data_IF_459769408864
#
_entry.id   IF_459769408864
#
_cell.length_a   1.000
_cell.length_b   1.000
_cell.length_c   1.000
_cell.angle_alpha   90.00
_cell.angle_beta   90.00
_cell.angle_gamma   90.00
#
_symmetry.space_group_name_H-M   'P 1'
#
loop_
_entity.id
_entity.type
_entity.pdbx_description
1 polymer ?
#
# COMPACT_ATOMS: atom_id res chain seq x y z
N UNK A 1 27.74 2.71 -3.53
CA UNK A 1 28.37 1.52 -1.88
C UNK A 1 26.87 0.81 -1.97
N UNK A 2 27.20 -0.79 -2.33
CA UNK A 2 26.05 -1.79 -2.19
C UNK A 2 25.43 -1.60 -0.76
N UNK A 3 24.50 -1.40 -0.54
CA UNK A 3 23.59 -1.95 0.72
C UNK A 3 23.66 -3.43 0.62
N UNK A 4 23.49 -3.88 2.28
CA UNK A 4 23.60 -4.94 2.45
C UNK A 4 21.85 -5.55 2.30
N UNK A 5 21.76 -6.76 2.15
CA UNK A 5 20.09 -7.27 2.07
C UNK A 5 19.35 -7.67 3.13
N UNK A 6 20.47 -7.50 3.92
CA UNK A 6 19.90 -7.37 5.86
C UNK A 6 18.86 -5.79 5.83
N UNK A 7 19.34 -4.96 5.90
CA UNK A 7 18.88 -3.59 5.72
C UNK A 7 17.60 -2.98 5.33
N UNK A 8 17.43 -3.70 4.27
CA UNK A 8 15.95 -3.77 3.47
C UNK A 8 15.07 -4.52 4.02
N UNK A 9 15.90 -6.02 4.57
CA UNK A 9 14.84 -6.44 4.73
C UNK A 9 14.47 -6.54 6.45
N UNK A 10 14.75 -5.47 7.61
CA UNK A 10 14.69 -5.20 8.69
C UNK A 10 13.55 -4.26 8.79
N UNK A 11 13.31 -3.24 7.40
CA UNK A 11 12.27 -2.27 7.18
C UNK A 11 11.09 -3.32 6.76
N UNK A 12 11.73 -4.14 5.91
CA UNK A 12 10.46 -4.90 5.32
C UNK A 12 9.67 -5.24 6.21
N UNK A 13 9.98 -5.82 7.53
CA UNK A 13 9.49 -6.54 8.63
C UNK A 13 8.91 -5.51 9.39
N UNK A 14 9.55 -4.25 9.90
CA UNK A 14 8.84 -3.27 10.27
C UNK A 14 7.47 -2.81 9.86
N UNK A 15 7.59 -2.29 8.71
CA UNK A 15 6.42 -1.95 8.16
C UNK A 15 4.91 -2.96 7.22
N UNK A 16 5.40 -4.50 7.60
CA UNK A 16 5.19 -5.04 7.61
C UNK A 16 3.86 -6.04 9.02
N UNK A 17 4.76 -5.11 9.90
CA UNK A 17 3.88 -5.29 11.63
C UNK A 17 2.70 -4.39 11.42
N UNK A 18 2.17 -3.67 10.58
CA UNK A 18 1.52 -2.91 10.78
C UNK A 18 0.74 -2.36 9.62
N UNK A 19 0.65 -3.47 8.38
CA UNK A 19 0.07 -3.79 7.14
C UNK A 19 -1.40 -4.06 7.00
N UNK A 20 -2.38 -3.79 7.80
CA UNK A 20 -3.45 -3.97 7.49
C UNK A 20 -4.26 -2.74 7.49
N UNK A 21 -4.00 -1.88 8.21
CA UNK A 21 -4.30 -0.47 8.08
C UNK A 21 -3.41 0.75 6.92
N UNK A 22 -3.36 0.37 6.57
CA UNK A 22 -2.10 1.23 5.08
C UNK A 22 -2.63 1.80 4.12
N UNK A 23 -2.64 2.66 3.70
CA UNK A 23 -2.65 3.38 2.19
C UNK A 23 -0.72 3.44 1.76
N UNK A 24 -0.72 3.20 0.74
CA UNK A 24 0.41 3.06 0.46
C UNK A 24 0.84 3.78 -0.95
N UNK A 25 1.84 4.49 -1.01
CA UNK A 25 2.28 4.82 -2.51
C UNK A 25 3.74 3.30 -3.02
N UNK A 26 3.30 3.12 -3.42
CA UNK A 26 4.30 1.36 -3.87
C UNK A 26 5.28 2.01 -4.64
N UNK A 27 5.19 3.38 -5.57
CA UNK A 27 5.99 3.61 -6.47
C UNK A 27 6.04 5.19 -6.74
N UNK A 28 6.90 5.74 -7.12
CA UNK A 28 6.84 6.92 -7.58
C UNK A 28 7.56 7.28 -9.13
N UNK A 29 6.73 7.51 -10.29
CA UNK A 29 7.82 8.08 -11.52
C UNK A 29 7.83 9.66 -11.51
N UNK A 30 8.17 9.84 -12.26
CA UNK A 30 8.58 10.75 -12.74
C UNK A 30 7.34 11.71 -12.76
N UNK A 31 7.44 12.97 -12.24
CA UNK A 31 5.94 13.89 -12.55
C UNK A 31 5.61 14.46 -14.21
N UNK A 32 4.71 14.43 -14.55
CA UNK A 32 4.13 15.01 -15.72
C UNK A 32 4.69 16.06 -16.25
N UNK A 33 5.69 15.96 -17.45
CA UNK A 33 6.47 16.77 -17.68
C UNK A 33 7.89 17.64 -17.00
N UNK A 34 8.14 17.11 -16.21
CA UNK A 34 9.66 16.94 -15.52
C UNK A 34 10.61 16.17 -16.39
N UNK A 35 11.26 17.01 -16.82
CA UNK A 35 12.56 16.83 -17.89
C UNK A 35 13.92 16.81 -17.18
N UNK A 36 13.84 16.63 -15.91
CA UNK A 36 14.98 16.91 -15.28
C UNK A 36 15.66 15.21 -15.06
N UNK A 37 16.90 15.10 -14.53
CA UNK A 37 17.40 14.39 -14.26
C UNK A 37 17.43 12.99 -12.80
N UNK A 38 16.18 13.77 -12.03
CA UNK A 38 16.10 13.42 -10.78
C UNK A 38 14.92 12.29 -10.72
N UNK A 39 15.58 10.65 -10.38
CA UNK A 39 14.48 10.14 -10.62
C UNK A 39 13.81 9.23 -8.79
N UNK A 40 13.32 9.92 -8.48
CA UNK A 40 12.94 10.03 -7.19
C UNK A 40 12.22 7.83 -7.30
N UNK A 41 12.85 7.31 -6.18
CA UNK A 41 12.34 5.67 -5.70
C UNK A 41 12.08 5.54 -4.47
N UNK A 42 10.81 5.12 -4.27
CA UNK A 42 10.48 4.61 -2.46
C UNK A 42 9.61 3.82 -2.63
N UNK A 43 9.06 3.78 -1.02
CA UNK A 43 7.96 3.76 -0.94
C UNK A 43 7.48 4.58 0.43
N UNK A 44 6.49 5.06 0.11
CA UNK A 44 5.26 5.76 1.36
C UNK A 44 4.26 5.06 2.19
N UNK A 45 3.89 5.21 3.26
CA UNK A 45 2.98 4.61 3.83
C UNK A 45 1.93 6.18 4.31
N UNK A 46 0.36 6.16 4.20
CA UNK A 46 -0.44 6.83 5.09
C UNK A 46 -1.34 6.46 5.64
N UNK A 47 -1.75 6.68 6.71
CA UNK A 47 -2.32 6.32 8.01
C UNK A 47 -3.22 7.41 8.10
N UNK A 48 -4.16 7.50 7.65
CA UNK A 48 -5.48 8.50 8.30
C UNK A 48 -5.83 7.94 9.38
N UNK A 49 -6.44 8.85 10.11
CA UNK A 49 -7.08 9.08 11.73
C UNK A 49 -7.69 10.15 12.08
N UNK A 50 -9.27 9.65 11.71
CA UNK A 50 -10.09 10.84 11.81
C UNK A 50 -9.29 12.19 10.64
N UNK A 51 -8.89 13.39 10.93
CA UNK A 51 -8.76 14.01 10.17
C UNK A 51 -7.20 14.47 9.81
N UNK A 52 -6.41 13.57 10.62
CA UNK A 52 -5.02 13.58 10.73
C UNK A 52 -4.27 12.81 9.46
N UNK A 53 -2.80 12.70 8.87
CA UNK A 53 -2.64 11.92 8.29
C UNK A 53 -1.03 11.65 8.46
N UNK A 54 -1.09 9.86 8.73
CA UNK A 54 0.26 10.10 9.52
C UNK A 54 1.11 8.99 8.07
N UNK A 55 2.06 9.96 7.91
CA UNK A 55 3.02 9.96 6.83
C UNK A 55 4.38 9.61 7.85
N UNK A 56 4.56 8.50 6.87
CA UNK A 56 5.99 7.46 6.71
C UNK A 56 6.48 7.46 5.44
N UNK A 57 7.83 7.38 5.17
CA UNK A 57 8.06 7.03 3.85
C UNK A 57 10.30 6.65 3.76
N UNK A 58 10.36 6.19 2.88
CA UNK A 58 11.51 6.08 2.50
C UNK A 58 11.89 6.39 0.87
N UNK A 59 12.58 7.51 1.08
CA UNK A 59 12.68 7.90 -0.31
C UNK A 59 14.25 8.01 -0.92
N UNK A 60 14.58 7.42 -1.76
CA UNK A 60 16.10 7.66 -2.56
C UNK A 60 15.61 8.47 -3.74
N UNK A 61 16.78 9.16 -4.73
CA UNK A 61 16.95 9.75 -6.06
C UNK A 61 16.61 11.41 -5.80
N UNK A 62 15.96 11.52 -4.71
CA UNK A 62 15.19 12.98 -4.95
C UNK A 62 16.52 14.46 -4.71
N UNK A 63 16.38 15.30 -4.65
CA UNK A 63 17.09 16.21 -4.86
C UNK A 63 18.22 16.29 -3.74
N UNK A 64 19.80 16.15 -3.80
CA UNK A 64 20.89 16.16 -3.16
C UNK A 64 20.88 17.28 -2.29
N UNK A 65 20.55 19.01 -2.89
CA UNK A 65 20.35 20.20 -2.30
C UNK A 65 19.38 19.74 -0.88
N UNK A 66 18.39 18.97 -0.74
CA UNK A 66 17.49 18.72 0.44
C UNK A 66 18.27 18.57 1.37
N UNK A 67 19.20 18.60 1.94
CA UNK A 67 20.00 18.66 3.43
C UNK A 67 20.39 20.30 3.38
N UNK A 68 20.10 21.42 2.89
CA UNK A 68 20.46 22.36 3.11
C UNK A 68 19.17 23.24 3.69
N UNK A 69 19.21 24.77 3.79
CA UNK A 69 18.66 25.55 4.13
C UNK A 69 17.60 25.92 2.92
N UNK A 70 16.79 25.27 2.66
CA UNK A 70 15.71 25.57 1.21
C UNK A 70 14.72 27.12 1.78
N UNK A 71 14.34 28.23 0.93
CA UNK A 71 13.37 29.38 1.21
C UNK A 71 12.62 29.61 0.00
N UNK A 72 12.56 28.29 -1.36
CA UNK A 72 11.78 28.66 -2.08
C UNK A 72 10.42 27.89 -1.51
N UNK A 73 9.29 27.99 -2.52
CA UNK A 73 7.90 27.49 -1.75
C UNK A 73 7.77 25.91 -2.51
N UNK A 74 7.04 24.90 -1.24
CA UNK A 74 7.33 23.67 -1.71
C UNK A 74 8.52 23.47 -1.64
N UNK A 75 9.75 23.72 -0.73
CA UNK A 75 10.92 22.74 -1.96
C UNK A 75 11.19 21.87 -0.97
N UNK A 76 11.69 20.62 -1.30
CA UNK A 76 11.89 19.15 -0.83
C UNK A 76 10.37 19.06 -0.31
N UNK A 77 9.10 19.43 -0.50
CA UNK A 77 8.41 18.57 -0.49
C UNK A 77 7.28 17.44 -0.58
N UNK A 78 6.72 16.88 0.33
CA UNK A 78 6.13 15.67 0.11
C UNK A 78 4.69 16.17 0.55
N UNK A 79 3.66 16.28 -0.48
CA UNK A 79 2.81 16.48 -0.26
C UNK A 79 1.52 15.63 -0.89
N UNK A 80 -0.10 15.80 -0.17
CA UNK A 80 -1.01 15.16 -1.17
C UNK A 80 -1.46 16.15 -1.48
N UNK A 81 -1.76 15.72 -3.20
CA UNK A 81 -2.74 16.73 -4.23
C UNK A 81 -3.63 16.75 -4.48
N UNK A 82 -4.86 17.41 -5.07
CA UNK A 82 -6.39 17.40 -4.91
C UNK A 82 -6.04 16.20 -6.17
N UNK A 83 -5.66 16.85 -6.91
CA UNK A 83 -5.55 15.66 -8.34
C UNK A 83 -6.30 14.40 -7.67
N UNK A 84 -6.46 13.02 -8.26
CA UNK A 84 -6.15 11.65 -8.22
C UNK A 84 -5.37 10.79 -9.53
N UNK A 85 -4.35 11.57 -10.12
CA UNK A 85 -3.53 11.03 -11.23
C UNK A 85 -2.35 11.40 -11.46
N UNK A 86 -1.43 10.40 -11.64
CA UNK A 86 -0.11 11.13 -12.26
C UNK A 86 0.29 11.10 -13.89
N UNK A 87 -1.23 11.66 -14.26
CA UNK A 87 -0.72 10.74 -15.57
C UNK A 87 -0.45 12.40 -16.56
N UNK A 88 -1.67 13.55 -16.16
CA UNK A 88 -1.18 14.83 -16.91
C UNK A 88 -1.35 16.31 -16.07
N UNK A 89 -0.48 16.64 -16.02
CA UNK A 89 0.25 17.61 -15.06
C UNK A 89 -0.81 18.88 -14.55
N UNK A 90 -1.94 18.87 -15.24
CA UNK A 90 -2.71 19.85 -15.23
C UNK A 90 -3.90 19.35 -14.12
N UNK A 91 -4.50 17.79 -14.08
CA UNK A 91 -5.33 17.37 -13.46
C UNK A 91 -4.64 16.96 -11.99
N UNK A 92 -3.25 17.14 -11.60
CA UNK A 92 -2.72 17.24 -10.28
C UNK A 92 -2.73 17.88 -9.54
N UNK A 93 -3.10 19.29 -9.62
CA UNK A 93 -3.86 20.40 -9.46
C UNK A 93 -2.79 20.95 -7.67
N UNK A 94 -3.67 21.81 -7.00
CA UNK A 94 -2.15 22.15 -5.71
C UNK A 94 -2.72 20.83 -4.61
N UNK A 95 -1.78 21.37 -3.31
CA UNK A 95 -2.44 20.76 -2.31
C UNK A 95 -3.33 20.03 -1.70
N UNK A 96 -3.66 19.40 -1.36
CA UNK A 96 -5.27 19.23 -0.67
C UNK A 96 -5.33 19.14 1.08
N UNK A 97 -6.17 19.82 1.54
CA UNK A 97 -6.61 20.02 2.70
C UNK A 97 -7.88 20.47 3.07
N UNK A 98 -8.46 20.35 4.32
CA UNK A 98 -9.91 20.83 4.28
C UNK A 98 -10.14 21.43 5.86
N UNK A 99 -9.21 21.69 6.63
CA UNK A 99 -9.35 22.26 8.04
C UNK A 99 -9.77 23.91 7.59
N UNK A 100 -9.50 24.35 6.67
CA UNK A 100 -9.97 25.83 6.59
C UNK A 100 -8.38 26.93 7.06
N UNK A 101 -7.40 27.87 6.29
CA UNK A 101 -6.81 28.51 7.09
C UNK A 101 -5.96 28.28 6.13
N UNK A 102 -4.53 27.89 6.98
CA UNK A 102 -2.53 27.83 6.27
C UNK A 102 -2.72 26.48 5.99
N UNK A 103 -1.86 26.07 4.63
CA UNK A 103 -1.75 24.95 3.87
C UNK A 103 -0.91 24.14 5.18
N UNK A 104 -0.99 23.00 5.29
CA UNK A 104 -0.86 22.26 6.33
C UNK A 104 0.64 21.57 5.73
N UNK A 105 0.66 21.61 4.16
CA UNK A 105 1.63 20.65 4.03
C UNK A 105 2.96 21.84 3.24
N UNK A 106 3.21 23.04 3.83
CA UNK A 106 4.27 23.85 3.77
C UNK A 106 5.66 23.29 5.10
N UNK A 107 5.09 23.01 5.91
CA UNK A 107 6.44 22.37 6.55
C UNK A 107 6.74 21.00 6.41
N UNK A 108 6.00 20.06 5.86
CA UNK A 108 6.31 18.71 5.42
C UNK A 108 7.47 18.14 3.90
N UNK A 109 8.42 18.39 4.64
CA UNK A 109 9.62 18.25 3.88
C UNK A 109 10.47 16.92 3.60
N UNK A 110 11.08 15.98 2.96
CA UNK A 110 12.11 15.38 3.20
C UNK A 110 13.29 15.78 3.42
N UNK A 111 14.59 15.01 3.96
CA UNK A 111 15.48 15.32 4.14
C UNK A 111 16.74 14.39 3.10
N UNK A 112 17.48 14.84 2.75
CA UNK A 112 19.07 14.18 1.88
C UNK A 112 20.09 14.17 2.92
N UNK A 113 20.21 14.58 4.06
CA UNK A 113 21.64 14.25 4.85
C UNK A 113 22.24 12.27 5.35
N UNK A 114 20.74 11.68 4.89
CA UNK A 114 21.26 10.55 5.09
C UNK A 114 20.04 9.85 4.33
N UNK A 115 20.90 9.12 2.88
CA UNK A 115 20.13 8.17 1.70
C UNK A 115 19.81 6.75 2.45
N UNK A 116 18.51 6.17 2.06
CA UNK A 116 17.40 7.25 1.72
C UNK A 116 16.86 8.01 2.62
N UNK A 117 16.11 9.01 2.62
CA UNK A 117 15.71 9.85 3.57
C UNK A 117 14.04 8.95 4.05
N UNK A 118 14.46 8.95 5.38
CA UNK A 118 13.85 8.22 6.16
C UNK A 118 12.99 9.23 7.26
N UNK A 119 11.62 8.58 7.21
CA UNK A 119 10.07 9.43 8.12
C UNK A 119 9.56 8.21 8.74
N UNK A 120 9.64 8.59 9.89
CA UNK A 120 8.57 7.09 10.34
C UNK A 120 7.09 8.10 11.45
N UNK A 121 6.00 8.11 11.21
CA UNK A 121 4.95 8.75 11.71
C UNK A 121 4.74 10.28 12.15
N UNK A 122 4.68 10.93 10.89
CA UNK A 122 4.85 12.02 10.53
C UNK A 122 3.22 12.32 10.80
N UNK A 123 2.98 13.39 11.60
CA UNK A 123 1.60 13.64 12.01
C UNK A 123 0.87 15.25 11.37
N UNK A 124 0.02 15.04 10.01
CA UNK A 124 0.14 16.12 9.31
C UNK A 124 -1.98 16.36 9.74
N UNK A 125 -2.15 17.39 10.22
CA UNK A 125 -3.69 17.48 10.15
C UNK A 125 -3.92 18.02 9.01
N UNK A 126 -4.96 17.35 8.43
CA UNK A 126 -5.33 17.95 7.06
C UNK A 126 -6.81 18.61 7.34
N UNK A 127 -7.76 17.69 8.10
CA UNK A 127 -8.98 17.86 8.15
C UNK A 127 -9.18 16.84 7.47
N UNK A 128 -9.14 16.14 6.46
CA UNK A 128 -9.35 15.08 5.44
C UNK A 128 -9.69 13.39 6.00
N UNK A 129 -10.84 12.55 6.06
CA UNK A 129 -10.59 11.49 6.00
C UNK A 129 -9.52 11.05 5.29
N UNK A 130 -9.57 9.28 5.70
CA UNK A 130 -8.72 8.51 4.70
C UNK A 130 -9.62 8.38 3.59
N UNK A 131 -11.12 8.31 3.18
CA UNK A 131 -11.93 8.34 1.80
C UNK A 131 -11.39 9.89 0.92
N UNK A 132 -11.34 10.87 1.65
CA UNK A 132 -10.65 11.53 1.11
C UNK A 132 -9.31 11.61 0.19
N UNK A 133 -8.27 11.35 1.34
CA UNK A 133 -6.96 11.03 1.03
C UNK A 133 -6.73 10.36 -0.46
N UNK A 134 -7.59 8.88 -0.05
CA UNK A 134 -7.89 7.71 -1.02
C UNK A 134 -7.53 8.05 -2.80
N UNK A 135 -6.73 7.53 -3.32
CA UNK A 135 -6.84 8.11 -4.80
C UNK A 135 -5.61 9.11 -5.16
N UNK A 136 -5.76 9.89 -4.14
CA UNK A 136 -4.69 11.31 -4.35
C UNK A 136 -3.47 10.82 -4.75
N UNK A 137 -2.98 11.83 -5.74
CA UNK A 137 -1.99 12.12 -6.31
C UNK A 137 -0.49 12.47 -4.63
N UNK A 138 0.53 11.27 -4.24
CA UNK A 138 1.24 12.45 -3.48
C UNK A 138 2.92 12.72 -4.49
N UNK A 139 2.99 13.99 -4.46
CA UNK A 139 3.89 14.28 -4.85
C UNK A 139 5.18 14.85 -4.10
N UNK A 140 6.47 14.85 -5.06
CA UNK A 140 7.75 15.00 -3.95
C UNK A 140 8.10 16.56 -5.07
N UNK A 141 8.83 17.22 -4.68
CA UNK A 141 9.31 18.54 -5.18
C UNK A 141 10.55 18.35 -4.68
N UNK A 142 11.71 19.04 -5.58
CA UNK A 142 13.14 19.19 -5.18
C UNK A 142 13.33 20.77 -4.36
N UNK A 143 14.19 20.71 -4.60
CA UNK A 143 15.24 22.06 -3.58
C UNK A 143 14.64 23.67 -3.90
N UNK A 144 14.14 23.79 -5.40
CA UNK A 144 13.72 24.80 -5.89
C UNK A 144 11.97 24.79 -5.70
N UNK A 145 11.13 23.94 -5.44
CA UNK A 145 10.13 23.69 -4.91
C UNK A 145 9.51 23.15 -6.47
N UNK A 146 10.00 22.78 -7.50
CA UNK A 146 9.72 21.81 -8.83
C UNK A 146 9.15 20.59 -8.69
N UNK A 147 7.73 20.22 -9.25
CA UNK A 147 7.55 18.74 -9.02
C UNK A 147 8.23 17.90 -9.63
N UNK A 148 8.70 17.14 -9.11
CA UNK A 148 9.83 16.35 -9.17
C UNK A 148 9.35 14.69 -9.71
N UNK A 149 8.38 13.85 -8.84
CA UNK A 149 8.16 12.78 -9.08
C UNK A 149 6.42 12.77 -7.84
N UNK A 150 5.15 11.98 -9.03
CA UNK A 150 4.11 11.45 -8.63
C UNK A 150 3.89 9.94 -8.14
N UNK A 151 3.33 9.88 -6.98
CA UNK A 151 2.46 7.83 -6.61
C UNK A 151 1.36 8.64 -6.61
N UNK A 152 0.44 7.68 -6.59
CA UNK A 152 -0.90 7.40 -6.75
C UNK A 152 -1.10 6.56 -5.02
N UNK A 153 -1.67 7.42 -4.04
CA UNK A 153 -2.31 7.04 -3.05
C UNK A 153 -3.08 5.51 -3.49
N UNK A 154 -2.88 4.44 -2.47
CA UNK A 154 -3.93 2.99 -3.23
C UNK A 154 -5.08 3.51 -2.09
N UNK A 155 -6.53 3.31 -2.97
CA UNK A 155 -7.80 2.85 -2.54
C UNK A 155 -8.22 1.57 -1.67
N UNK A 156 -7.34 1.07 -2.43
CA UNK A 156 -7.67 -0.50 -1.77
C UNK A 156 -5.83 -1.03 -1.05
N UNK A 157 -6.01 -2.30 -0.22
CA UNK A 157 -4.71 -2.97 0.53
C UNK A 157 -5.47 -4.12 0.23
N UNK A 158 -4.21 -5.14 0.19
CA UNK A 158 -4.39 -6.72 0.33
C UNK A 158 -2.92 -7.25 1.27
N UNK A 159 -3.28 -7.99 2.03
CA UNK A 159 -2.49 -8.71 2.66
C UNK A 159 -2.53 -9.57 3.56
N UNK A 160 -2.03 -9.98 4.34
CA UNK A 160 -2.14 -11.40 5.32
C UNK A 160 -2.73 -12.78 4.36
N UNK A 161 -2.46 -12.92 3.12
CA UNK A 161 -2.50 -13.87 2.17
C UNK A 161 -2.55 -15.39 3.06
N UNK A 162 -3.95 -15.78 3.07
CA UNK A 162 -3.88 -16.98 3.91
C UNK A 162 -4.01 -17.73 2.61
N UNK A 163 -3.89 -19.63 3.03
CA UNK A 163 -4.27 -20.47 2.37
C UNK A 163 -5.26 -20.66 1.95
N UNK A 164 -5.36 -20.82 -0.11
CA UNK A 164 -6.76 -21.23 -0.22
C UNK A 164 -7.50 -22.02 0.58
N UNK A 165 -8.85 -22.01 0.55
CA UNK A 165 -9.81 -22.79 1.38
C UNK A 165 -9.78 -24.29 0.17
N UNK A 166 -9.44 -25.47 1.26
CA UNK A 166 -8.81 -26.71 0.53
C UNK A 166 -7.59 -26.68 -0.08
N UNK A 167 -6.71 -25.68 -0.10
CA UNK A 167 -5.55 -25.82 -0.77
C UNK A 167 -4.46 -27.12 -0.17
N UNK A 168 -3.98 -27.82 -0.36
CA UNK A 168 -3.35 -29.14 0.50
C UNK A 168 -1.73 -28.80 0.01
N UNK A 169 -1.43 -28.10 -0.41
CA UNK A 169 0.18 -27.91 -1.06
C UNK A 169 1.00 -27.15 0.04
N UNK A 170 2.23 -26.67 0.16
CA UNK A 170 2.83 -26.05 0.81
C UNK A 170 3.48 -24.80 0.55
N UNK A 171 2.75 -23.93 0.17
CA UNK A 171 3.16 -22.54 -0.83
C UNK A 171 2.47 -21.88 0.32
N UNK A 172 3.12 -20.84 1.14
CA UNK A 172 2.38 -20.11 1.89
C UNK A 172 2.72 -18.24 1.22
N UNK A 173 1.90 -18.02 0.69
CA UNK A 173 2.08 -17.07 0.09
C UNK A 173 2.46 -15.71 0.86
N UNK A 174 3.13 -14.86 0.92
CA UNK A 174 3.24 -13.63 1.76
C UNK A 174 3.71 -12.55 0.66
N UNK A 175 3.49 -11.32 1.19
CA UNK A 175 3.27 -10.11 0.50
C UNK A 175 2.18 -9.08 1.01
N UNK A 176 2.36 -7.92 0.02
CA UNK A 176 1.33 -7.03 -0.29
C UNK A 176 1.05 -6.65 -1.11
N UNK A 177 -0.15 -6.30 -1.68
CA UNK A 177 -0.20 -5.51 -2.90
C UNK A 177 -1.31 -4.58 -2.79
N UNK A 178 -1.67 -3.52 -3.85
CA UNK A 178 -2.60 -2.52 -3.81
C UNK A 178 -3.29 -2.57 -5.18
N UNK A 179 -4.86 -2.72 -4.96
CA UNK A 179 -5.46 -2.02 -6.08
C UNK A 179 -5.97 -0.37 -5.90
N UNK A 180 -5.81 0.53 -6.83
CA UNK A 180 -5.94 1.50 -7.49
C UNK A 180 -6.84 1.58 -8.53
N UNK A 181 -8.63 2.07 -8.28
CA UNK A 181 -9.44 2.13 -9.58
C UNK A 181 -9.62 3.59 -9.97
N UNK A 182 -9.59 3.29 -11.61
CA UNK A 182 -9.49 4.67 -12.03
C UNK A 182 -11.07 4.92 -13.05
N UNK A 183 -11.54 5.09 -12.87
CA UNK A 183 -12.95 4.80 -13.70
C UNK A 183 -13.09 3.41 -13.54
N UNK A 184 -13.32 2.68 -14.75
CA UNK A 184 -13.81 0.86 -14.82
C UNK A 184 -12.52 -0.07 -15.14
N UNK A 185 -11.21 1.07 -14.93
CA UNK A 185 -9.65 0.39 -14.71
C UNK A 185 -8.99 0.01 -13.13
N UNK A 186 -8.77 -1.22 -12.93
CA UNK A 186 -7.69 -1.29 -12.02
C UNK A 186 -6.26 -1.29 -12.60
N UNK A 187 -5.76 -0.65 -11.80
CA UNK A 187 -4.18 -0.46 -11.47
C UNK A 187 -3.50 -1.38 -9.94
N UNK A 188 -3.13 -2.47 -10.52
CA UNK A 188 -2.28 -3.39 -9.53
C UNK A 188 -1.23 -3.12 -9.36
N UNK A 189 -0.59 -3.16 -8.05
CA UNK A 189 0.65 -2.57 -7.19
C UNK A 189 1.13 -4.11 -6.64
N UNK A 190 1.91 -4.64 -6.50
CA UNK A 190 2.03 -5.86 -5.62
C UNK A 190 4.01 -6.02 -5.05
N UNK A 191 4.10 -6.59 -4.32
CA UNK A 191 5.21 -7.11 -3.77
C UNK A 191 4.86 -8.63 -2.70
N UNK A 192 5.37 -9.36 -4.16
CA UNK A 192 5.11 -11.01 -3.25
C UNK A 192 6.33 -11.32 -2.65
N UNK A 193 6.54 -11.88 -1.48
CA UNK A 193 7.87 -11.73 -1.03
C UNK A 193 8.34 -13.45 -0.89
N UNK A 194 7.55 -13.95 -0.51
CA UNK A 194 7.33 -16.17 0.05
C UNK A 194 6.34 -16.70 -0.96
N UNK A 195 6.35 -17.62 -0.61
CA UNK A 195 5.15 -18.81 -1.10
C UNK A 195 4.90 -18.43 -2.37
N UNK A 196 5.43 -18.50 -3.13
CA UNK A 196 5.56 -18.42 -4.58
C UNK A 196 5.88 -19.25 -5.74
N UNK A 197 5.14 -20.32 -6.22
CA UNK A 197 5.79 -21.58 -6.83
C UNK A 197 6.72 -20.90 -8.06
N UNK A 198 8.05 -21.48 -7.84
CA UNK A 198 9.10 -20.88 -8.24
C UNK A 198 9.14 -21.69 -9.69
N UNK A 199 8.31 -22.53 -10.14
CA UNK A 199 7.94 -22.31 -12.14
C UNK A 199 7.34 -21.10 -12.67
N UNK A 200 7.05 -20.52 -12.25
CA UNK A 200 6.53 -19.01 -12.61
C UNK A 200 7.72 -18.38 -12.83
N UNK A 201 8.96 -18.67 -13.00
CA UNK A 201 9.72 -18.39 -13.44
C UNK A 201 9.59 -18.40 -15.17
N UNK A 202 8.82 -19.19 -15.17
CA UNK A 202 8.35 -19.78 -17.11
C UNK A 202 7.51 -19.35 -17.54
N UNK A 203 7.47 -19.29 -18.56
CA UNK A 203 6.00 -19.50 -19.56
C UNK A 203 5.31 -20.63 -19.30
N UNK A 204 3.93 -20.64 -19.00
CA UNK A 204 2.73 -21.61 -18.63
C UNK A 204 2.07 -21.58 -19.77
N UNK A 205 1.12 -22.75 -19.91
CA UNK A 205 0.31 -22.62 -20.82
C UNK A 205 -1.26 -23.21 -20.10
N UNK A 206 -1.22 -23.56 -18.57
CA UNK A 206 -2.32 -24.16 -18.20
C UNK A 206 -3.13 -22.56 -17.74
N UNK A 207 -4.71 -22.98 -17.86
CA UNK A 207 -5.27 -21.60 -17.35
C UNK A 207 -4.71 -21.14 -16.20
N UNK A 208 -4.96 -20.50 -15.81
CA UNK A 208 -4.69 -18.77 -14.79
C UNK A 208 -3.38 -19.68 -14.08
N UNK A 209 -2.11 -20.16 -14.74
CA UNK A 209 -1.13 -20.60 -14.09
C UNK A 209 -0.22 -19.12 -13.98
N UNK A 210 0.11 -19.00 -12.79
CA UNK A 210 0.80 -18.00 -12.03
C UNK A 210 0.19 -16.67 -11.92
N UNK A 211 -1.72 -17.28 -11.69
CA UNK A 211 -2.08 -15.72 -11.63
C UNK A 211 -2.20 -14.75 -10.64
N UNK A 212 -2.41 -13.62 -10.89
CA UNK A 212 -2.99 -12.96 -9.62
C UNK A 212 -4.47 -11.66 -9.55
N UNK A 213 -5.11 -12.13 -8.85
CA UNK A 213 -6.81 -12.00 -9.97
C UNK A 213 -7.63 -11.76 -8.70
N UNK A 214 -8.72 -10.68 -9.10
CA UNK A 214 -9.40 -10.42 -8.48
C UNK A 214 -10.83 -11.38 -8.43
N UNK A 215 -11.05 -11.82 -7.16
CA UNK A 215 -12.69 -12.61 -7.93
C UNK A 215 -14.01 -12.14 -6.58
N UNK A 216 -14.90 -12.99 -7.21
CA UNK A 216 -16.59 -12.40 -7.24
C UNK A 216 -16.92 -12.59 -5.79
N UNK A 217 -15.91 -13.51 -4.72
CA UNK A 217 -16.51 -13.97 -3.29
C UNK A 217 -15.43 -12.46 -2.64
N UNK A 218 -16.10 -12.36 -1.37
CA UNK A 218 -15.62 -11.25 -0.33
C UNK A 218 -15.40 -11.87 0.67
N UNK A 219 -15.17 -13.52 1.11
CA UNK A 219 -14.16 -13.72 1.93
C UNK A 219 -13.53 -14.91 1.26
N UNK A 220 -12.43 -15.33 2.35
CA UNK A 220 -11.61 -15.97 2.09
C UNK A 220 -11.81 -17.43 3.07
N UNK A 221 -12.83 -17.76 3.80
CA UNK A 221 -13.06 -19.32 4.23
C UNK A 221 -14.17 -20.25 3.46
N UNK A 222 -14.53 -19.96 2.18
CA UNK A 222 -14.57 -21.29 1.51
C UNK A 222 -14.96 -21.00 0.01
N UNK A 223 -14.05 -21.81 -0.73
CA UNK A 223 -13.44 -22.08 -1.75
C UNK A 223 -15.37 -22.10 -2.85
N UNK A 224 -16.27 -22.41 -2.34
CA UNK A 224 -17.40 -22.67 -2.62
C UNK A 224 -18.08 -21.12 -3.15
N UNK A 225 -17.58 -20.72 -2.52
CA UNK A 225 -18.68 -18.57 -2.59
C UNK A 225 -17.44 -17.49 -2.75
N UNK A 226 -15.77 -18.49 -2.74
CA UNK A 226 -15.08 -17.56 -3.89
C UNK A 226 -15.15 -17.02 -5.01
N UNK A 227 -15.65 -18.26 -6.05
CA UNK A 227 -16.06 -18.29 -7.18
C UNK A 227 -14.62 -17.68 -8.26
N UNK A 228 -15.34 -17.47 -9.31
CA UNK A 228 -14.17 -17.09 -10.52
C UNK A 228 -13.91 -15.81 -10.73
N UNK A 229 -13.18 -15.32 -11.61
CA UNK A 229 -12.48 -13.90 -11.67
C UNK A 229 -13.59 -12.93 -11.80
N UNK A 230 -13.06 -11.35 -11.19
CA UNK A 230 -14.67 -10.29 -11.06
C UNK A 230 -14.55 -9.12 -11.80
N UNK A 231 -15.18 -9.56 -13.11
CA UNK A 231 -14.95 -8.51 -14.32
C UNK A 231 -16.46 -8.47 -14.41
N UNK A 232 -16.80 -7.26 -15.63
CA UNK A 232 -18.18 -6.77 -15.84
C UNK A 232 -18.19 -7.60 -17.30
N UNK A 233 -18.84 -8.96 -17.64
CA UNK A 233 -18.89 -9.17 -18.55
C UNK A 233 -19.47 -8.53 -19.65
N UNK A 234 -20.81 -7.68 -19.28
CA UNK A 234 -20.94 -7.00 -20.19
C UNK A 234 -20.57 -6.07 -20.82
N UNK A 235 -19.51 -5.62 -20.07
CA UNK A 235 -18.72 -4.66 -20.77
C UNK A 235 -17.01 -4.96 -21.33
N UNK A 236 -17.02 -5.80 -20.51
CA UNK A 236 -15.60 -6.59 -21.53
C UNK A 236 -15.71 -7.86 -21.77
N UNK A 237 -15.91 -8.28 -23.01
CA UNK A 237 -16.76 -9.27 -23.12
C UNK A 237 -15.82 -10.60 -22.74
N UNK A 238 -14.29 -10.38 -22.99
CA UNK A 238 -13.10 -11.95 -22.50
C UNK A 238 -12.54 -11.26 -21.32
N UNK A 239 -12.19 -12.41 -20.73
CA UNK A 239 -11.61 -12.06 -19.21
C UNK A 239 -10.41 -11.34 -19.10
N UNK A 240 -10.74 -10.53 -18.44
CA UNK A 240 -9.14 -9.46 -18.86
C UNK A 240 -8.02 -9.75 -17.88
N UNK A 241 -8.31 -11.07 -16.97
CA UNK A 241 -7.31 -11.48 -16.14
C UNK A 241 -6.46 -12.41 -16.57
N UNK A 242 -6.53 -12.96 -17.57
CA UNK A 242 -6.37 -14.22 -18.24
C UNK A 242 -4.95 -14.06 -18.03
N UNK A 243 -4.35 -12.92 -18.45
CA UNK A 243 -2.83 -12.69 -18.94
C UNK A 243 -2.24 -11.88 -17.51
N UNK A 244 -2.90 -11.67 -16.38
CA UNK A 244 -1.94 -11.15 -14.91
C UNK A 244 -1.64 -12.44 -14.37
N UNK A 245 -0.03 -11.92 -14.69
CA UNK A 245 0.64 -13.52 -14.01
C UNK A 245 2.28 -12.30 -13.15
N UNK A 246 2.39 -13.21 -11.80
CA UNK A 246 3.37 -12.72 -11.05
C UNK A 246 4.48 -13.66 -12.12
N UNK A 247 5.83 -13.13 -11.60
CA UNK A 247 7.03 -14.14 -12.17
C UNK A 247 7.96 -13.96 -10.97
N UNK A 248 8.57 -15.58 -10.66
CA UNK A 248 9.59 -15.38 -9.77
C UNK A 248 11.01 -15.56 -10.34
N UNK A 249 10.83 -15.07 -11.65
CA UNK A 249 12.67 -15.13 -12.18
C UNK A 249 13.55 -14.13 -11.31
N UNK A 250 12.95 -13.43 -10.26
CA UNK A 250 13.55 -12.76 -9.49
C UNK A 250 12.58 -12.24 -8.31
N UNK A 251 13.18 -12.49 -7.08
CA UNK A 251 12.45 -12.36 -6.06
C UNK A 251 13.14 -11.22 -5.18
N UNK A 252 11.72 -10.35 -4.01
CA UNK A 252 10.50 -10.57 -4.29
C UNK A 252 10.12 -10.46 -5.39
N UNK A 253 8.70 -11.07 -6.12
CA UNK A 253 7.97 -10.42 -7.20
C UNK A 253 7.35 -9.00 -6.97
N UNK A 254 8.20 -8.37 -7.94
CA UNK A 254 7.29 -6.69 -7.65
C UNK A 254 6.98 -6.28 -9.06
N UNK A 255 5.33 -5.81 -9.44
CA UNK A 255 5.21 -5.45 -10.58
C UNK A 255 4.33 -3.94 -9.70
N UNK A 256 4.39 -3.01 -10.67
CA UNK A 256 4.01 -1.81 -10.65
C UNK A 256 2.69 -1.26 -11.61
N UNK A 257 1.61 -0.60 -11.62
CA UNK A 257 0.65 -0.35 -12.41
C UNK A 257 0.84 -1.63 -13.88
N UNK A 258 0.04 -2.71 -13.13
CA UNK A 258 -0.30 -3.58 -13.92
C UNK A 258 -2.26 -2.95 -13.77
N UNK A 259 -2.36 -2.27 -15.18
CA UNK A 259 -3.88 -1.83 -15.55
C UNK A 259 -4.28 -3.04 -16.24
N UNK A 260 -5.81 -3.29 -15.22
CA UNK A 260 -6.67 -4.09 -15.78
C UNK A 260 -8.21 -3.48 -15.97
N UNK A 261 -8.75 -3.50 -17.42
CA UNK A 261 -9.90 -3.04 -17.26
C UNK A 261 -10.91 -3.99 -16.93
N UNK A 262 -11.81 -3.89 -16.04
CA UNK A 262 -12.77 -4.78 -15.24
C UNK A 262 -13.99 -4.33 -15.76
N UNK A 263 -14.27 -3.26 -15.97
CA UNK A 263 -15.60 -2.37 -16.20
C UNK A 263 -16.48 -2.41 -15.34
N UNK A 264 -15.67 -2.04 -14.28
CA UNK A 264 -16.31 -2.04 -12.66
C UNK A 264 -15.41 -0.72 -12.18
N UNK A 265 -16.33 0.24 -11.50
CA UNK A 265 -15.90 1.64 -10.76
C UNK A 265 -15.44 0.75 -9.04
N UNK A 266 -14.81 0.98 -8.43
CA UNK A 266 -13.88 1.45 -7.17
C UNK A 266 -14.87 0.45 -5.74
N UNK A 267 -16.19 1.19 -6.13
CA UNK A 267 -17.11 0.78 -5.19
C UNK A 267 -17.72 -1.06 -5.50
N UNK A 268 -17.13 -1.58 -6.74
CA UNK A 268 -17.24 -2.86 -6.91
C UNK A 268 -16.10 -3.58 -6.89
N UNK A 269 -14.99 -3.19 -6.27
CA UNK A 269 -13.69 -3.77 -6.47
C UNK A 269 -13.33 -4.01 -4.89
N UNK A 270 -13.92 -2.62 -3.83
CA UNK A 270 -13.63 -3.47 -2.81
C UNK A 270 -14.28 -4.45 -1.98
N UNK A 271 -13.94 -4.85 -1.13
CA UNK A 271 -14.66 -6.02 -0.26
C UNK A 271 -14.55 -7.46 -0.84
N UNK A 272 -13.94 -7.48 -2.25
CA UNK A 272 -13.67 -8.65 -2.85
C UNK A 272 -12.41 -9.14 -2.30
N UNK A 273 -12.05 -10.72 -3.21
CA UNK A 273 -10.93 -11.06 -2.52
C UNK A 273 -9.82 -10.92 -3.50
N UNK A 274 -8.47 -11.14 -3.77
CA UNK A 274 -7.65 -11.12 -4.42
C UNK A 274 -6.89 -12.60 -4.51
N UNK A 275 -6.93 -13.61 -5.42
CA UNK A 275 -6.34 -14.82 -5.28
C UNK A 275 -5.20 -14.93 -6.08
N UNK A 276 -4.28 -15.44 -5.64
CA UNK A 276 -2.76 -15.94 -5.96
C UNK A 276 -2.94 -17.48 -6.61
N UNK A 277 -2.50 -17.50 -7.96
CA UNK A 277 -2.45 -19.34 -8.26
C UNK A 277 -0.70 -19.59 -8.71
N UNK A 278 -0.78 -21.46 -8.97
CA UNK A 278 0.87 -21.43 -9.14
C UNK A 278 0.74 -21.79 -10.47
N UNK A 279 1.75 -22.81 -10.83
CA UNK A 279 1.92 -22.34 -11.97
C UNK A 279 1.00 -23.55 -12.66
N UNK A 280 0.44 -24.68 -12.11
CA UNK A 280 -0.51 -25.22 -12.39
C UNK A 280 -1.95 -24.74 -12.74
N UNK A 281 -1.93 -23.93 -12.42
CA UNK A 281 -3.63 -23.00 -12.20
C UNK A 281 -4.19 -22.67 -11.11
N UNK A 282 -3.83 -23.94 -10.02
CA UNK A 282 -4.43 -24.18 -8.86
C UNK A 282 -4.23 -22.84 -8.05
N UNK A 283 -5.40 -22.56 -7.37
CA UNK A 283 -5.32 -21.43 -6.63
C UNK A 283 -5.06 -21.91 -5.04
N UNK A 284 -3.84 -21.15 -4.68
CA UNK A 284 -3.01 -21.37 -3.37
C UNK A 284 -3.14 -20.34 -2.32
N UNK A 285 -3.36 -19.18 -2.59
CA UNK A 285 -3.88 -17.99 -1.49
C UNK A 285 -5.20 -17.29 -1.90
N UNK A 286 -5.20 -16.64 -1.15
CA UNK A 286 -6.43 -15.88 -0.46
C UNK A 286 -6.16 -14.67 -0.28
N UNK A 287 -6.66 -13.29 -0.22
CA UNK A 287 -6.56 -12.39 1.16
C UNK A 287 -7.79 -11.48 0.43
N UNK A 288 -8.08 -10.60 1.55
CA UNK A 288 -9.32 -9.54 1.28
C UNK A 288 -8.79 -8.45 0.57
N UNK A 289 -9.69 -7.42 -0.04
CA UNK A 289 -9.60 -6.39 -0.91
C UNK A 289 -10.32 -5.52 -0.10
N UNK A 290 -9.69 -5.01 1.68
CA UNK A 290 -9.89 -3.90 2.18
C UNK A 290 -9.76 -2.84 1.48
N UNK A 291 -11.18 -1.97 1.56
CA UNK A 291 -10.90 -0.53 1.86
C UNK A 291 -9.10 -0.25 2.76
N UNK A 292 -8.60 0.80 2.56
CA UNK A 292 -7.48 1.44 3.28
C UNK A 292 -8.82 1.70 4.66
N UNK A 293 -9.68 1.52 4.91
CA UNK A 293 -11.18 2.34 5.63
C UNK A 293 -11.25 1.39 6.97
N UNK A 294 -11.44 -0.19 6.36
CA UNK A 294 -12.29 -0.36 7.18
C UNK A 294 -11.63 -1.21 8.52
N UNK A 295 -10.27 -1.16 8.43
CA UNK A 295 -9.09 -1.60 10.01
C UNK A 295 -9.52 -0.52 10.78
N UNK A 296 -10.31 0.77 10.53
CA UNK A 296 -9.98 1.98 11.99
C UNK A 296 -11.43 1.51 12.56
N UNK A 297 -12.53 1.00 12.23
CA UNK A 297 -13.65 0.78 13.23
C UNK A 297 -13.63 -1.29 13.29
N UNK A 298 -12.82 -1.64 13.50
CA UNK A 298 -13.15 -2.75 14.60
C UNK A 298 -13.30 -2.10 16.09
N UNK A 299 -14.45 -1.30 16.25
CA UNK A 299 -14.99 -1.65 17.81
C UNK A 299 -15.57 -2.68 18.10
N UNK A 300 -14.31 -3.41 19.26
CA UNK A 300 -15.31 -4.69 19.89
C UNK A 300 -15.82 -4.20 20.80
N UNK A 301 -17.51 -4.67 19.76
CA UNK A 301 -18.73 -4.62 20.55
C UNK A 301 -18.37 -5.83 21.10
N UNK A 302 -18.08 -6.09 21.99
CA UNK A 302 -18.30 -7.15 23.74
C UNK A 302 -19.42 -6.99 23.99
N UNK A 303 -20.48 -7.55 23.49
CA UNK A 303 -22.10 -7.05 23.95
C UNK A 303 -21.68 -7.75 25.73
N UNK A 304 -21.73 -7.14 26.46
CA UNK A 304 -21.68 -7.35 28.00
C UNK A 304 -23.57 -7.11 28.27
N UNK A 305 -24.02 -7.96 28.58
CA UNK A 305 -25.22 -8.16 28.92
C UNK A 305 -25.99 -6.78 30.31
N UNK A 306 -26.80 -6.18 30.34
CA UNK A 306 -26.99 -5.53 30.83
C UNK A 306 -27.51 -6.19 32.61
N UNK A 307 -26.97 -5.04 33.23
CA UNK A 307 -27.29 -4.74 34.69
C UNK A 307 -26.82 -3.71 35.36
N UNK A 308 -27.66 -2.79 35.85
CA UNK A 308 -27.43 -1.85 37.07
C UNK A 308 -26.59 -0.37 37.03
N UNK A 309 -27.67 1.02 37.70
CA UNK A 309 -27.04 1.94 37.14
C UNK A 309 -26.08 2.71 37.96
N UNK A 310 -25.18 3.76 37.82
CA UNK A 310 -24.39 4.51 39.16
C UNK A 310 -23.17 4.94 38.83
N UNK A 311 -23.68 6.43 38.38
CA UNK A 311 -22.53 7.51 38.65
C UNK A 311 -21.06 7.42 38.62
N UNK A 312 -20.71 8.66 37.94
CA UNK A 312 -19.25 8.87 37.17
C UNK A 312 -18.39 8.99 37.75
N UNK A 313 -17.25 8.20 37.75
CA UNK A 313 -15.58 8.20 38.16
C UNK A 313 -15.09 7.50 37.03
N UNK A 314 -13.73 8.91 36.80
CA UNK A 314 -12.57 9.28 36.10
C UNK A 314 -11.65 8.32 36.83
N UNK A 315 -11.19 6.91 36.52
CA UNK A 315 -10.42 6.11 37.27
C UNK A 315 -9.53 6.11 36.16
N UNK A 316 -8.09 6.46 36.39
CA UNK A 316 -7.23 6.13 35.63
C UNK A 316 -6.48 4.97 36.66
N UNK A 317 -6.33 3.71 36.04
CA UNK A 317 -6.13 2.44 36.48
C UNK A 317 -4.82 1.69 35.57
N UNK A 318 -4.16 1.33 35.88
CA UNK A 318 -2.61 1.33 35.67
C UNK A 318 -2.53 0.03 34.78
N UNK A 319 -2.52 -0.70 33.81
CA UNK A 319 -1.32 -1.53 33.52
C UNK A 319 -1.87 -3.64 33.34
N UNK A 320 -1.69 -3.83 32.25
CA UNK A 320 -2.33 -5.20 32.05
C UNK A 320 -1.27 -5.40 30.33
N UNK A 321 -0.07 -5.52 30.51
CA UNK A 321 0.82 -6.92 29.51
C UNK A 321 -0.01 -7.46 28.60
N UNK A 322 0.91 -6.96 27.08
CA UNK A 322 1.19 -8.18 26.41
C UNK A 322 2.52 -7.22 25.64
N UNK A 323 3.41 -7.47 26.57
CA UNK A 323 5.19 -7.65 25.93
C UNK A 323 5.61 -9.23 26.13
N UNK A 324 6.84 -9.23 25.05
CA UNK A 324 7.38 -10.80 25.15
C UNK A 324 7.25 -11.14 23.97
N UNK A 325 7.51 -11.05 22.69
CA UNK A 325 8.86 -11.15 22.14
C UNK A 325 9.62 -10.27 21.26
N UNK A 326 10.37 -9.01 22.03
CA UNK A 326 12.02 -8.37 21.43
C UNK A 326 12.54 -8.38 22.16
N UNK A 327 13.60 -8.93 22.09
CA UNK A 327 14.68 -8.81 23.00
C UNK A 327 15.98 -10.17 22.82
N UNK A 328 16.11 -11.03 21.51
CA UNK A 328 16.90 -11.63 21.73
C UNK A 328 17.25 -12.04 19.68
N UNK A 329 17.63 -10.80 19.25
CA UNK A 329 18.09 -11.25 18.13
C UNK A 329 19.29 -10.67 16.98
N UNK A 330 20.39 -9.44 17.96
CA UNK A 330 21.04 -8.57 17.69
C UNK A 330 22.39 -8.97 18.29
N UNK A 331 23.06 -9.80 18.82
CA UNK A 331 24.24 -10.33 19.45
C UNK A 331 24.73 -11.35 19.19
N UNK A 332 24.73 -12.09 18.22
CA UNK A 332 25.52 -13.06 17.86
C UNK A 332 26.20 -13.66 16.52
N UNK A 333 26.32 -12.43 15.63
CA UNK A 333 27.33 -11.50 14.78
C UNK A 333 28.15 -10.50 14.47
N UNK A 334 29.27 -10.43 15.88
CA UNK A 334 29.88 -10.11 16.24
C UNK A 334 30.97 -10.88 16.92
N UNK A 335 31.81 -11.66 16.55
CA UNK A 335 32.88 -12.80 16.57
C UNK A 335 33.33 -13.48 16.06
N UNK A 336 34.46 -13.91 15.59
CA UNK A 336 35.19 -14.97 14.65
C UNK A 336 34.91 -14.54 13.23
#
# INVERSE_FOLDING_TARGET
MAFSRTTVAVLSQLLLARAFDQAIVSSFAPYPGYGGDLAVEGVMSVISTNDTQTLSWMLSGGDPRCNETCTAANCCGVHIHVGKTCSVASDVLGHYWTTGGTDPWLTVMYNTTSMPSLETGLAVVTGASGEDVSGRAMVIHDFDGGRIACGIIANASVGGFEAYPGYVGNLATAGVMQVYSKDVTQSLTWILTAGLDTRCSAACTAANCCGVHIHVGTNCSDAATIGGHHWNSTFVAADPWAMIMYNTSHMPSVMSDVMVETGYMEANIEGHTMVIHDFTGARIACSHITEVLDGMWTVSTTTTTTGGAGTSDISFAHAGKVGVAFGALVSSLAVA
#
